data_IF_750248473697
#
_entry.id   IF_750248473697
#
_cell.length_a   1.000
_cell.length_b   1.000
_cell.length_c   1.000
_cell.angle_alpha   90.00
_cell.angle_beta   90.00
_cell.angle_gamma   90.00
#
_symmetry.space_group_name_H-M   'P 1'
#
loop_
_entity.id
_entity.type
_entity.pdbx_description
1 polymer ?
#
# COMPACT_ATOMS: atom_id res chain seq x y z
N UNK A 1 -1.03 11.75 -17.40
CA UNK A 1 0.53 12.86 -17.69
C UNK A 1 1.79 12.71 -17.61
N UNK A 2 2.75 12.72 -18.41
CA UNK A 2 3.96 11.32 -18.40
C UNK A 2 5.34 12.23 -17.07
N UNK A 3 4.63 11.67 -15.38
CA UNK A 3 5.92 11.44 -14.49
C UNK A 3 7.58 11.29 -14.94
N UNK A 4 8.46 12.61 -14.67
CA UNK A 4 9.42 11.75 -15.65
C UNK A 4 10.40 10.60 -14.42
N UNK A 5 11.00 9.78 -14.67
CA UNK A 5 11.41 8.82 -14.41
C UNK A 5 12.26 9.04 -12.82
N UNK A 6 12.85 10.53 -12.96
CA UNK A 6 13.78 10.97 -11.47
C UNK A 6 12.07 11.36 -10.68
N UNK A 7 11.23 11.60 -11.32
CA UNK A 7 9.96 12.13 -10.00
C UNK A 7 9.85 10.68 -9.71
N UNK A 8 9.80 9.86 -10.01
CA UNK A 8 9.02 8.29 -9.44
C UNK A 8 9.94 7.78 -8.60
N UNK A 9 11.08 7.79 -8.52
CA UNK A 9 12.48 7.68 -7.93
C UNK A 9 12.39 8.71 -6.45
N UNK A 10 12.03 9.62 -6.62
CA UNK A 10 11.92 10.60 -5.33
C UNK A 10 10.55 10.14 -4.78
N UNK A 11 9.34 10.08 -5.13
CA UNK A 11 8.21 9.88 -4.99
C UNK A 11 8.48 8.46 -3.96
N UNK A 12 9.06 7.20 -4.79
CA UNK A 12 9.50 6.32 -4.03
C UNK A 12 10.18 5.82 -2.89
N UNK A 13 11.32 6.62 -3.21
CA UNK A 13 12.48 6.87 -1.77
C UNK A 13 11.87 7.36 -0.85
N UNK A 14 10.85 8.63 -1.30
CA UNK A 14 10.16 9.65 -0.14
C UNK A 14 9.13 8.62 0.64
N UNK A 15 8.98 7.70 -0.35
CA UNK A 15 7.47 6.96 0.28
C UNK A 15 8.05 5.74 1.60
N UNK A 16 9.59 5.33 1.40
CA UNK A 16 9.98 4.23 1.95
C UNK A 16 11.02 4.90 3.43
N UNK A 17 11.12 6.26 3.01
CA UNK A 17 11.32 6.99 4.17
C UNK A 17 10.19 7.26 5.15
N UNK A 18 9.01 7.73 4.52
CA UNK A 18 7.73 7.75 5.31
C UNK A 18 7.03 6.51 6.45
N UNK A 19 7.45 5.57 5.34
CA UNK A 19 7.15 4.39 5.72
C UNK A 19 8.12 3.88 6.92
N UNK A 20 9.44 4.47 7.60
CA UNK A 20 10.19 4.20 8.62
C UNK A 20 9.91 5.03 9.36
N UNK A 21 9.62 6.42 9.30
CA UNK A 21 8.91 7.26 9.72
C UNK A 21 7.51 7.09 10.81
N UNK A 22 6.72 6.84 10.05
CA UNK A 22 5.10 6.73 10.49
C UNK A 22 5.36 5.79 11.34
N UNK A 23 5.52 4.37 10.53
CA UNK A 23 6.03 2.53 10.88
C UNK A 23 6.96 2.44 12.06
N UNK A 24 7.92 3.23 11.79
CA UNK A 24 8.83 2.80 12.39
C UNK A 24 9.94 1.63 12.08
N UNK A 25 9.38 1.54 10.65
CA UNK A 25 9.72 0.17 9.73
C UNK A 25 11.81 0.54 9.81
N UNK A 26 12.35 -0.45 10.45
CA UNK A 26 13.83 -0.80 10.12
C UNK A 26 14.14 -1.02 8.65
N UNK A 27 15.60 -0.10 8.18
CA UNK A 27 16.29 -0.49 6.82
C UNK A 27 15.85 -2.24 6.25
N UNK A 28 16.58 -2.65 7.44
CA UNK A 28 16.31 -4.51 7.14
C UNK A 28 14.78 -5.11 6.78
N UNK A 29 13.82 -4.82 7.41
CA UNK A 29 12.48 -4.66 7.39
C UNK A 29 12.11 -4.04 5.44
N UNK A 30 12.43 -3.11 5.55
CA UNK A 30 12.27 -2.57 4.14
C UNK A 30 12.91 -3.40 2.89
N UNK A 31 14.48 -3.93 3.24
CA UNK A 31 14.82 -4.73 2.38
C UNK A 31 14.03 -6.02 2.29
N UNK A 32 13.66 -6.46 3.51
CA UNK A 32 13.32 -7.74 3.42
C UNK A 32 11.73 -7.91 2.92
N UNK A 33 10.87 -6.41 2.98
CA UNK A 33 9.87 -6.36 2.17
C UNK A 33 9.83 -6.37 0.88
N UNK A 34 11.18 -5.73 0.21
CA UNK A 34 11.64 -5.80 -1.15
C UNK A 34 12.21 -6.72 -1.84
N UNK A 35 12.63 -8.05 -0.92
CA UNK A 35 13.59 -9.26 -1.28
C UNK A 35 13.46 -10.10 -2.46
N UNK A 36 11.75 -9.79 -3.12
CA UNK A 36 11.21 -10.92 -3.98
C UNK A 36 11.74 -9.24 -5.49
N UNK A 37 11.91 -8.63 -5.04
CA UNK A 37 12.21 -7.45 -6.50
C UNK A 37 14.10 -6.88 -5.94
N UNK A 38 14.77 -7.85 -5.37
CA UNK A 38 16.06 -7.63 -4.71
C UNK A 38 16.40 -6.28 -4.24
N UNK A 39 15.34 -5.43 -3.59
CA UNK A 39 15.56 -4.46 -2.40
C UNK A 39 15.47 -3.05 -3.21
N UNK A 40 15.58 -2.51 -2.99
CA UNK A 40 14.96 -0.91 -2.87
C UNK A 40 15.73 -0.45 -4.11
N UNK A 41 17.49 -0.84 -4.09
CA UNK A 41 18.16 -0.58 -5.36
C UNK A 41 18.09 -0.82 -6.57
N UNK A 42 16.85 -2.27 -6.32
CA UNK A 42 16.91 -3.03 -7.79
C UNK A 42 15.37 -2.49 -8.54
N UNK A 43 14.94 -1.96 -7.22
CA UNK A 43 13.44 -1.61 -8.07
C UNK A 43 13.50 -0.24 -8.15
N UNK A 44 14.61 0.82 -7.84
CA UNK A 44 14.77 1.79 -8.30
C UNK A 44 15.42 1.90 -9.92
N UNK A 45 16.46 0.61 -9.74
CA UNK A 45 17.16 0.19 -11.52
C UNK A 45 16.49 0.00 -12.33
N UNK A 46 15.44 -1.12 -12.38
CA UNK A 46 14.51 -2.11 -12.88
C UNK A 46 13.01 -0.71 -13.21
N UNK A 47 12.99 0.31 -12.37
CA UNK A 47 12.04 0.73 -12.42
C UNK A 47 10.48 -0.05 -12.14
N UNK A 48 10.20 -1.04 -10.79
CA UNK A 48 9.28 -2.11 -10.71
C UNK A 48 8.72 -0.77 -9.67
N UNK A 49 8.29 0.29 -9.79
CA UNK A 49 7.52 1.03 -8.06
C UNK A 49 6.34 0.05 -7.92
N UNK A 50 4.91 0.13 -8.70
CA UNK A 50 3.65 -0.35 -8.88
C UNK A 50 4.55 -1.90 -7.77
N UNK A 51 4.89 -2.86 -8.20
CA UNK A 51 5.36 -3.96 -7.59
C UNK A 51 5.94 -3.76 -6.35
N UNK A 52 7.18 -2.79 -6.20
CA UNK A 52 7.61 -2.43 -4.86
C UNK A 52 6.36 -1.99 -3.83
N UNK A 53 5.33 -0.90 -3.62
CA UNK A 53 3.83 -0.62 -3.47
C UNK A 53 3.27 -2.07 -3.05
N UNK A 54 2.78 -2.75 -4.22
CA UNK A 54 2.23 -4.03 -3.98
C UNK A 54 3.18 -4.95 -2.69
N UNK A 55 4.22 -5.33 -2.77
CA UNK A 55 4.99 -5.63 -1.86
C UNK A 55 4.66 -5.02 -0.27
N UNK A 56 5.10 -4.07 -0.37
CA UNK A 56 5.42 -3.36 1.15
C UNK A 56 3.93 -3.18 1.48
N UNK A 57 2.40 -2.69 0.70
CA UNK A 57 1.71 -2.91 1.15
C UNK A 57 1.12 -4.35 1.61
N UNK A 58 1.62 -5.49 1.73
CA UNK A 58 1.61 -6.61 1.70
C UNK A 58 1.91 -6.99 3.28
N UNK A 59 2.99 -6.53 3.10
CA UNK A 59 4.04 -6.58 4.32
C UNK A 59 3.75 -5.71 5.08
N UNK A 60 3.41 -4.61 5.36
CA UNK A 60 2.59 -3.44 6.31
C UNK A 60 1.49 -4.24 6.79
N UNK A 61 0.76 -4.76 6.18
CA UNK A 61 -0.92 -5.32 6.34
C UNK A 61 -0.67 -6.25 7.62
N UNK A 62 0.54 -7.10 7.17
CA UNK A 62 0.83 -8.22 8.44
C UNK A 62 1.59 -7.63 9.85
N UNK A 63 1.64 -6.72 10.02
CA UNK A 63 2.24 -5.76 10.92
C UNK A 63 1.19 -5.02 11.56
N UNK A 64 -0.20 -4.89 11.48
CA UNK A 64 -0.75 -4.08 11.53
C UNK A 64 -2.04 -4.66 11.89
N UNK A 65 -2.85 -4.94 13.04
CA UNK A 65 -4.30 -4.55 12.97
C UNK A 65 -5.03 -3.94 12.39
N UNK A 66 -6.28 -4.53 11.90
CA UNK A 66 -7.37 -4.21 11.27
C UNK A 66 -7.56 -2.29 12.06
N UNK A 67 -7.98 -2.34 13.17
CA UNK A 67 -7.64 -0.92 13.88
C UNK A 67 -6.24 -0.14 13.73
N UNK A 68 -5.59 -0.59 13.46
CA UNK A 68 -4.21 -0.01 13.14
C UNK A 68 -3.51 0.60 11.74
N UNK A 69 -4.54 -0.42 10.90
CA UNK A 69 -4.51 -0.38 9.45
C UNK A 69 -5.35 1.13 8.79
N UNK A 70 -7.08 0.26 9.68
CA UNK A 70 -7.76 1.98 9.68
C UNK A 70 -7.26 3.59 10.39
N UNK A 71 -6.72 3.27 11.26
CA UNK A 71 -6.02 4.75 11.78
C UNK A 71 -4.55 5.23 10.38
N UNK A 72 -3.85 4.28 10.53
CA UNK A 72 -2.99 4.79 9.15
C UNK A 72 -3.43 5.36 7.67
N UNK A 73 -3.87 4.48 7.56
CA UNK A 73 -4.75 5.10 6.52
C UNK A 73 -5.46 6.38 6.43
N UNK A 74 -6.39 7.05 7.41
CA UNK A 74 -6.90 7.72 7.51
C UNK A 74 -6.03 9.01 8.07
N UNK A 75 -4.98 8.59 9.32
CA UNK A 75 -3.67 10.15 9.11
C UNK A 75 -2.75 10.23 8.00
N UNK A 76 -2.69 9.72 6.91
CA UNK A 76 -1.62 9.50 5.96
C UNK A 76 -2.58 9.84 4.45
N UNK A 77 -3.61 10.21 4.62
CA UNK A 77 -4.36 10.45 2.88
C UNK A 77 -3.41 11.16 2.37
N UNK A 78 -2.84 12.07 2.56
CA UNK A 78 -2.15 12.93 1.38
C UNK A 78 -0.78 12.09 0.89
N UNK A 79 -0.17 11.34 2.38
CA UNK A 79 0.70 11.06 1.21
C UNK A 79 0.23 9.65 0.40
N UNK A 80 -0.47 9.29 0.56
CA UNK A 80 -1.58 7.88 0.17
C UNK A 80 -1.69 8.09 -1.34
N UNK A 81 -2.03 9.60 -1.42
CA UNK A 81 -2.77 10.10 -2.99
C UNK A 81 -1.78 10.54 -4.04
N UNK A 82 -0.43 11.04 -3.26
CA UNK A 82 0.76 11.82 -3.69
C UNK A 82 1.30 11.60 -5.39
N UNK A 83 1.13 10.05 -5.13
CA UNK A 83 1.69 9.37 -6.75
C UNK A 83 0.44 8.37 -7.06
N UNK A 84 0.04 8.16 -8.28
CA UNK A 84 -0.87 6.74 -8.68
C UNK A 84 -0.68 5.81 -8.22
N UNK A 85 0.59 5.32 -8.38
CA UNK A 85 1.63 3.84 -7.96
C UNK A 85 1.27 3.62 -6.53
N UNK A 86 0.39 4.71 -6.05
CA UNK A 86 0.62 4.50 -4.30
C UNK A 86 -0.63 4.00 -4.14
N UNK A 87 -1.96 3.75 -5.37
CA UNK A 87 -3.21 2.51 -5.29
C UNK A 87 -2.57 1.58 -5.17
N UNK A 88 -1.50 0.73 -5.30
CA UNK A 88 -0.84 -0.71 -5.28
C UNK A 88 -0.90 -0.91 -3.92
N UNK A 89 0.25 -0.12 -2.97
CA UNK A 89 0.20 0.21 -1.40
C UNK A 89 -1.65 -0.09 -0.85
N UNK A 90 -1.76 0.69 -1.01
CA UNK A 90 -3.64 0.85 -0.87
C UNK A 90 -4.67 -0.27 -0.78
N UNK A 91 -4.03 -0.95 -1.83
CA UNK A 91 -4.69 -2.02 -2.24
C UNK A 91 -4.82 -2.94 -1.70
N UNK A 92 -3.65 -3.50 -1.31
CA UNK A 92 -2.27 -4.90 -0.62
C UNK A 92 -2.67 -4.59 0.50
N UNK A 93 -2.46 -3.64 1.31
CA UNK A 93 -3.07 -3.36 2.81
C UNK A 93 -5.13 -4.14 2.95
N UNK A 94 -5.85 -4.29 2.01
CA UNK A 94 -6.89 -4.59 2.02
C UNK A 94 -6.90 -6.29 1.93
N UNK A 95 -5.31 -6.76 1.13
CA UNK A 95 -5.37 -8.32 0.61
C UNK A 95 -5.28 -9.64 1.47
N UNK A 96 -5.48 -8.74 2.68
CA UNK A 96 -4.41 -9.62 3.89
C UNK A 96 -6.20 -10.63 4.16
N UNK A 97 -6.03 -12.05 4.68
CA UNK A 97 -6.72 -13.08 5.10
C UNK A 97 -6.82 -12.96 6.16
N UNK A 98 -7.00 -12.01 6.99
CA UNK A 98 -7.45 -11.67 8.09
C UNK A 98 -8.02 -10.71 8.60
N UNK A 99 -8.66 -9.54 7.58
CA UNK A 99 -9.85 -8.91 7.75
C UNK A 99 -10.85 -9.27 7.21
N UNK A 100 -11.24 -9.27 8.56
CA UNK A 100 -13.39 -9.49 7.93
C UNK A 100 -14.05 -8.91 7.06
N UNK A 101 -14.91 -9.38 6.28
CA UNK A 101 -15.67 -8.09 5.26
C UNK A 101 -16.04 -6.55 6.05
N UNK A 102 -16.80 -6.91 7.19
CA UNK A 102 -16.70 -5.82 8.10
C UNK A 102 -15.54 -4.87 8.17
N UNK A 103 -14.22 -5.12 8.40
CA UNK A 103 -13.17 -4.29 9.09
C UNK A 103 -12.86 -4.23 7.27
N UNK A 104 -12.62 -4.46 6.72
CA UNK A 104 -12.57 -4.34 5.11
C UNK A 104 -13.05 -3.34 4.69
N UNK A 105 -14.07 -3.29 4.56
CA UNK A 105 -15.04 -2.12 4.48
C UNK A 105 -15.02 -0.81 5.80
N UNK A 106 -14.91 -1.38 6.29
CA UNK A 106 -14.29 0.62 7.43
C UNK A 106 -12.99 0.85 7.12
N UNK A 107 -12.36 -0.01 6.64
CA UNK A 107 -10.89 0.84 5.97
C UNK A 107 -10.80 1.33 4.53
N UNK A 108 -11.45 1.13 4.02
CA UNK A 108 -11.82 1.11 2.11
C UNK A 108 -12.61 2.61 2.68
N UNK A 109 -13.82 2.25 3.68
CA UNK A 109 -14.06 3.75 3.64
C UNK A 109 -13.44 4.93 4.65
N UNK A 110 -12.18 4.53 4.57
CA UNK A 110 -11.27 5.63 5.03
C UNK A 110 -9.92 5.54 4.53
N UNK A 111 -10.01 5.10 3.89
CA UNK A 111 -8.79 5.39 2.88
C UNK A 111 -9.10 6.43 1.63
N UNK A 112 -8.09 7.78 1.08
CA UNK A 112 -8.72 8.62 0.63
C UNK A 112 -9.73 8.36 -1.05
N UNK A 113 -10.69 9.29 -1.01
CA UNK A 113 -11.83 9.38 -1.73
C UNK A 113 -11.93 8.75 -3.07
N UNK A 114 -10.61 8.96 -4.03
CA UNK A 114 -10.17 8.52 -5.63
C UNK A 114 -10.07 7.37 -5.28
N UNK A 115 -9.64 6.49 -3.98
CA UNK A 115 -9.36 5.31 -4.40
C UNK A 115 -11.19 4.28 -3.93
N UNK A 116 -11.59 4.76 -3.30
CA UNK A 116 -13.03 3.83 -2.72
C UNK A 116 -13.55 3.32 -3.54
N UNK A 117 -13.64 4.05 -4.46
CA UNK A 117 -14.90 3.33 -5.77
C UNK A 117 -14.24 2.31 -6.46
N UNK A 118 -12.70 2.08 -6.94
CA UNK A 118 -11.85 1.02 -7.22
C UNK A 118 -12.19 0.08 -6.68
N UNK A 119 -11.65 0.42 -4.67
CA UNK A 119 -11.46 -0.80 -3.79
C UNK A 119 -12.61 -1.46 -3.95
N UNK A 120 -13.71 -0.63 -3.41
CA UNK A 120 -15.05 -1.24 -3.57
C UNK A 120 -15.28 -2.07 -4.75
N UNK A 121 -14.87 -1.97 -6.12
CA UNK A 121 -15.61 -2.74 -6.89
C UNK A 121 -14.78 -4.30 -7.06
N UNK A 122 -13.30 -4.04 -6.26
CA UNK A 122 -12.30 -5.13 -6.35
C UNK A 122 -12.70 -6.10 -4.91
N UNK A 123 -13.37 -5.44 -3.75
CA UNK A 123 -13.68 -6.34 -2.50
C UNK A 123 -14.96 -6.19 -2.19
N UNK A 124 -15.82 -5.31 -2.97
CA UNK A 124 -17.40 -5.45 -2.39
C UNK A 124 -17.96 -6.25 -3.08
N UNK A 125 -17.65 -6.64 -4.27
CA UNK A 125 -18.18 -8.06 -4.77
C UNK A 125 -18.06 -9.48 -3.90
N UNK A 126 -18.41 -9.43 -2.90
CA UNK A 126 -18.68 -10.73 -1.76
C UNK A 126 -20.19 -11.04 -1.99
N UNK A 127 -20.02 -11.12 -3.72
CA UNK A 127 -21.61 -11.24 -3.22
C UNK A 127 -21.84 -13.01 -4.09
N UNK A 128 -21.95 -13.90 -2.87
CA UNK A 128 -22.32 -15.55 -2.59
C UNK A 128 -21.38 -16.23 -4.08
N UNK A 129 -20.52 -16.64 -3.92
CA UNK A 129 -20.45 -18.32 -4.51
C UNK A 129 -21.34 -19.53 -3.74
N UNK A 130 -22.46 -20.11 -4.28
CA UNK A 130 -23.07 -20.66 -3.68
C UNK A 130 -21.84 -22.27 -3.73
N UNK A 131 -21.43 -22.98 -3.00
CA UNK A 131 -21.19 -24.25 -3.06
C UNK A 131 -22.31 -25.15 -2.85
#
# INVERSE_FOLDING_TARGET
MCTTPYLQQLHFEGFLRFLQVDLGLTEEQIQDALKELDGPTAVVASRAYILAYDHLGRYVSQLLTARQLKAFVTQNETVLTDDEDRFFFARSLLETATLTATERAQIIAAVPEDYQPNLIRWFGSDHTNPV
#
